data_IF_042017719328
#
_entry.id   IF_042017719328
#
_cell.length_a   1.000
_cell.length_b   1.000
_cell.length_c   1.000
_cell.angle_alpha   90.00
_cell.angle_beta   90.00
_cell.angle_gamma   90.00
#
_symmetry.space_group_name_H-M   'P 1'
#
loop_
_entity.id
_entity.type
_entity.pdbx_description
1 polymer ?
#
# COMPACT_ATOMS: atom_id res chain seq x y z
N UNK A 1 26.13 8.55 28.45
CA UNK A 1 25.77 7.42 29.29
C UNK A 1 24.65 8.81 30.41
N UNK A 2 25.02 10.00 30.14
CA UNK A 2 25.04 11.23 31.48
C UNK A 2 23.60 11.92 31.39
N UNK A 3 23.39 11.91 29.76
CA UNK A 3 22.23 13.06 29.77
C UNK A 3 20.93 12.66 29.94
N UNK A 4 20.09 11.09 30.22
CA UNK A 4 18.93 10.64 30.46
C UNK A 4 18.47 10.44 31.90
N UNK A 5 20.37 10.69 33.00
CA UNK A 5 19.77 10.77 34.55
C UNK A 5 19.37 11.98 34.88
N UNK A 6 19.60 13.05 34.35
CA UNK A 6 19.12 14.34 34.62
C UNK A 6 17.97 14.85 34.67
N UNK A 7 16.97 14.33 33.83
CA UNK A 7 15.60 14.66 33.25
C UNK A 7 14.56 13.60 34.15
N UNK A 8 15.17 12.21 34.74
CA UNK A 8 14.14 11.97 35.89
C UNK A 8 14.07 12.46 37.57
N UNK A 9 15.51 13.33 37.50
CA UNK A 9 15.40 13.70 38.88
C UNK A 9 14.34 14.96 38.98
N UNK A 10 14.35 15.84 38.25
CA UNK A 10 13.22 17.06 38.35
C UNK A 10 12.06 16.67 38.18
N UNK A 11 11.33 15.73 37.98
CA UNK A 11 10.04 15.34 38.73
C UNK A 11 10.27 14.58 39.65
N UNK A 12 10.52 14.69 40.88
CA UNK A 12 10.40 14.20 41.96
C UNK A 12 10.57 15.53 42.89
N UNK A 13 9.65 16.73 42.87
CA UNK A 13 9.32 17.60 43.99
C UNK A 13 7.69 17.18 44.18
N UNK A 14 7.62 16.74 45.26
CA UNK A 14 6.06 16.71 45.94
C UNK A 14 5.53 17.84 46.08
N UNK A 15 5.67 19.10 46.28
CA UNK A 15 5.31 20.43 46.24
C UNK A 15 4.88 21.08 44.66
N UNK A 16 5.27 20.37 43.07
CA UNK A 16 4.30 21.17 42.11
C UNK A 16 3.13 20.74 41.85
N UNK A 17 2.44 19.54 42.46
CA UNK A 17 1.18 19.37 41.82
C UNK A 17 0.04 19.95 42.06
N UNK A 18 0.26 20.85 43.41
CA UNK A 18 -1.17 21.96 43.69
C UNK A 18 -0.93 23.04 42.87
N UNK A 19 0.69 23.62 42.31
CA UNK A 19 0.29 24.87 41.56
C UNK A 19 0.32 24.53 39.98
N UNK A 20 0.41 23.12 39.36
CA UNK A 20 0.44 22.71 38.08
C UNK A 20 -1.57 22.79 37.94
N UNK A 21 -2.12 22.78 38.88
CA UNK A 21 -3.74 22.62 38.56
C UNK A 21 -4.38 24.07 38.36
N UNK A 22 -4.02 24.91 38.78
CA UNK A 22 -3.93 26.47 38.76
C UNK A 22 -3.27 26.99 37.18
N UNK A 23 -2.41 26.37 36.89
CA UNK A 23 -1.86 27.35 35.55
C UNK A 23 -2.12 26.48 34.28
N UNK A 24 -3.24 25.27 34.52
CA UNK A 24 -3.82 25.22 33.05
C UNK A 24 -4.76 25.91 32.70
N UNK A 25 -4.53 26.92 31.90
CA UNK A 25 -4.89 27.98 31.24
C UNK A 25 -5.51 27.90 29.62
N UNK A 26 -6.79 28.20 29.46
CA UNK A 26 -7.37 27.43 28.03
C UNK A 26 -6.60 27.84 27.07
N UNK A 27 -5.04 28.55 27.16
CA UNK A 27 -4.71 28.64 26.17
C UNK A 27 -3.70 27.05 26.00
N UNK A 28 -2.93 25.97 27.20
CA UNK A 28 -3.01 24.96 27.36
C UNK A 28 -3.67 23.99 26.26
N UNK A 29 -4.76 23.90 26.26
CA UNK A 29 -5.80 23.26 25.07
C UNK A 29 -5.94 23.62 23.73
N UNK A 30 -5.64 25.04 23.96
CA UNK A 30 -5.83 25.26 22.58
C UNK A 30 -3.97 24.82 21.63
N UNK A 31 -3.05 24.99 22.54
CA UNK A 31 -1.95 24.17 22.29
C UNK A 31 -1.98 22.62 21.86
N UNK A 32 -2.48 21.98 22.87
CA UNK A 32 -2.36 20.53 22.74
C UNK A 32 -3.84 20.32 21.57
N UNK A 33 -4.46 20.91 21.53
CA UNK A 33 -5.48 20.46 20.17
C UNK A 33 -4.93 20.74 18.50
N UNK A 34 -3.83 22.02 18.94
CA UNK A 34 -3.24 22.10 17.65
C UNK A 34 -2.67 21.09 17.31
N UNK A 35 -1.71 20.80 18.33
CA UNK A 35 -0.80 19.50 17.73
C UNK A 35 -1.30 18.21 17.88
N UNK A 36 -2.46 17.72 18.47
CA UNK A 36 -3.19 16.86 17.76
C UNK A 36 -3.44 16.71 16.70
N UNK A 37 -4.00 18.12 16.05
CA UNK A 37 -4.62 18.34 14.83
C UNK A 37 -3.68 18.22 13.91
N UNK A 38 -2.61 18.79 14.07
CA UNK A 38 -1.09 18.89 13.01
C UNK A 38 -0.92 16.88 12.68
N UNK A 39 -0.98 16.39 14.04
CA UNK A 39 -0.65 14.89 14.46
C UNK A 39 -1.33 13.87 13.26
N UNK A 40 -2.64 14.41 13.55
CA UNK A 40 -3.84 13.36 12.42
C UNK A 40 -3.24 14.16 10.91
N UNK A 41 -3.29 15.17 10.39
CA UNK A 41 -2.98 15.80 9.56
C UNK A 41 -2.07 15.22 8.74
N UNK A 42 -0.61 15.19 9.56
CA UNK A 42 0.32 13.94 8.96
C UNK A 42 -0.01 12.78 9.11
N UNK A 43 -0.85 12.19 9.93
CA UNK A 43 -0.66 10.74 9.34
C UNK A 43 -1.94 10.50 8.27
N UNK A 44 -2.88 11.73 7.94
CA UNK A 44 -3.33 11.51 6.92
C UNK A 44 -2.86 11.73 5.17
N UNK A 45 -1.64 12.42 5.66
CA UNK A 45 -0.71 13.03 4.50
C UNK A 45 0.30 11.60 4.58
N UNK A 46 0.75 10.77 5.60
CA UNK A 46 1.39 10.32 5.60
C UNK A 46 0.85 8.59 5.29
N UNK A 47 -0.45 8.40 4.78
CA UNK A 47 -0.65 7.31 4.16
C UNK A 47 -0.52 7.20 2.96
N UNK A 48 0.60 6.28 2.51
CA UNK A 48 0.81 6.41 0.69
C UNK A 48 -0.07 5.30 0.74
N UNK A 49 -1.28 5.87 -0.15
CA UNK A 49 -1.90 4.90 -0.90
C UNK A 49 -1.08 3.97 -1.44
N UNK A 50 -1.31 2.69 -0.54
CA UNK A 50 -0.19 1.57 -1.18
C UNK A 50 -0.72 1.30 -2.37
N UNK A 51 0.11 1.69 -3.64
CA UNK A 51 0.14 1.46 -4.65
C UNK A 51 0.03 0.16 -5.00
N UNK A 52 -0.86 -0.88 -5.38
CA UNK A 52 -0.77 -2.17 -5.71
C UNK A 52 -0.65 -1.79 -7.19
N UNK A 53 0.25 -2.06 -7.81
CA UNK A 53 0.56 -2.54 -9.46
C UNK A 53 0.18 -3.79 -9.73
N UNK A 54 0.03 -3.56 -11.04
CA UNK A 54 -0.22 -4.75 -11.91
C UNK A 54 0.81 -5.01 -12.84
N UNK A 55 1.62 -6.43 -12.18
CA UNK A 55 2.79 -6.39 -13.51
C UNK A 55 2.11 -7.52 -14.14
N UNK A 56 2.45 -7.43 -15.62
CA UNK A 56 2.27 -8.17 -16.69
C UNK A 56 3.20 -8.76 -17.27
N UNK A 57 3.64 -9.84 -17.04
CA UNK A 57 5.14 -10.03 -17.71
C UNK A 57 4.85 -11.03 -19.03
N UNK A 58 5.10 -10.62 -20.24
CA UNK A 58 5.07 -11.50 -21.64
C UNK A 58 6.58 -11.27 -22.65
N UNK A 59 6.05 -11.98 -23.45
CA UNK A 59 7.37 -12.53 -24.62
C UNK A 59 7.76 -10.72 -24.88
N UNK A 60 7.11 -10.18 -25.27
CA UNK A 60 7.54 -8.54 -25.69
C UNK A 60 7.99 -7.70 -24.73
N UNK A 61 7.99 -8.19 -23.50
CA UNK A 61 8.41 -6.97 -22.29
C UNK A 61 7.43 -7.02 -21.04
N UNK A 62 7.76 -6.17 -20.04
CA UNK A 62 7.05 -6.57 -19.08
C UNK A 62 6.47 -5.00 -18.96
N UNK A 63 5.23 -4.70 -18.35
CA UNK A 63 4.26 -3.50 -18.19
C UNK A 63 3.91 -3.71 -16.75
N UNK A 64 3.73 -2.44 -16.67
CA UNK A 64 3.17 -2.00 -15.11
C UNK A 64 2.02 -1.13 -15.09
N UNK A 65 1.17 -1.35 -14.61
CA UNK A 65 -0.47 -0.83 -14.46
C UNK A 65 -0.56 0.02 -12.88
N UNK A 66 -1.20 0.57 -12.77
CA UNK A 66 -2.04 0.83 -11.35
C UNK A 66 -3.17 -0.09 -11.46
N UNK A 67 -3.26 -0.87 -10.30
CA UNK A 67 -4.49 -1.53 -9.99
C UNK A 67 -5.87 -0.18 -8.88
N UNK A 68 -5.73 0.89 -9.17
CA UNK A 68 -6.51 1.81 -8.98
C UNK A 68 -7.60 2.34 -9.85
N UNK A 69 -6.66 1.73 -11.28
CA UNK A 69 -8.17 2.01 -12.46
C UNK A 69 -8.67 1.39 -13.41
N UNK A 70 -9.89 1.31 -12.79
CA UNK A 70 -10.70 0.22 -13.68
C UNK A 70 -10.33 0.56 -15.13
N UNK A 71 -9.70 -0.43 -15.71
CA UNK A 71 -9.31 -0.57 -16.74
C UNK A 71 -8.74 -1.93 -17.43
N UNK A 72 -9.25 -2.06 -19.43
CA UNK A 72 -8.26 -2.81 -20.18
C UNK A 72 -7.34 -2.93 -20.93
N UNK A 73 -6.57 -3.67 -20.49
CA UNK A 73 -4.94 -3.58 -21.18
C UNK A 73 -5.02 -4.73 -22.21
N UNK A 74 -4.58 -4.54 -23.33
CA UNK A 74 -3.94 -5.55 -24.47
C UNK A 74 -2.60 -6.05 -24.31
N UNK A 75 -2.45 -6.79 -24.26
CA UNK A 75 -0.90 -7.64 -24.14
C UNK A 75 -0.67 -8.69 -24.94
N UNK A 76 0.22 -8.08 -26.07
CA UNK A 76 0.30 -9.07 -27.20
C UNK A 76 1.38 -10.12 -26.76
N UNK A 77 0.80 -11.52 -26.91
CA UNK A 77 1.74 -12.41 -26.85
C UNK A 77 2.06 -13.57 -27.96
N UNK A 78 2.72 -14.46 -28.43
CA UNK A 78 3.12 -15.34 -29.25
C UNK A 78 1.53 -16.00 -29.61
N UNK A 79 0.38 -16.10 -29.25
CA UNK A 79 -0.72 -16.66 -30.42
C UNK A 79 -1.58 -15.42 -30.66
N UNK A 80 -1.85 -14.24 -29.58
CA UNK A 80 -2.27 -13.10 -30.05
C UNK A 80 -2.37 -12.77 -29.11
N UNK A 81 -3.56 -11.50 -28.83
CA UNK A 81 -3.83 -10.89 -27.81
C UNK A 81 -4.50 -11.41 -27.13
N UNK A 82 -3.77 -10.87 -25.58
CA UNK A 82 -4.53 -11.36 -24.42
C UNK A 82 -4.95 -9.82 -23.56
N UNK A 83 -6.48 -10.10 -23.22
CA UNK A 83 -7.30 -8.66 -22.54
C UNK A 83 -7.28 -9.09 -21.68
N UNK A 84 -6.18 -8.37 -20.62
CA UNK A 84 -6.31 -8.47 -18.77
C UNK A 84 -7.18 -6.67 -18.56
N UNK A 85 -8.22 -7.14 -18.05
CA UNK A 85 -9.37 -6.26 -17.32
C UNK A 85 -8.85 -5.98 -15.74
N UNK A 86 -8.46 -4.67 -15.42
CA UNK A 86 -8.47 -4.38 -14.12
C UNK A 86 -9.51 -3.83 -13.82
N UNK A 87 -10.52 -4.28 -12.45
CA UNK A 87 -11.88 -3.74 -11.88
C UNK A 87 -11.71 -4.01 -10.40
N UNK A 88 -11.86 -3.11 -9.31
CA UNK A 88 -12.19 -3.25 -8.08
C UNK A 88 -11.30 -3.32 -7.21
N UNK A 89 -9.49 -2.81 -8.04
CA UNK A 89 -8.47 -3.46 -7.16
C UNK A 89 -8.70 -4.86 -7.41
N UNK A 90 -8.76 -5.99 -8.35
CA UNK A 90 -8.01 -6.91 -9.00
C UNK A 90 -8.66 -7.44 -10.10
N UNK A 91 -7.86 -8.25 -10.80
CA UNK A 91 -7.49 -8.43 -12.29
C UNK A 91 -7.81 -9.62 -12.24
N UNK A 92 -8.28 -10.04 -13.79
CA UNK A 92 -8.27 -11.19 -14.42
C UNK A 92 -8.22 -10.87 -15.88
N UNK A 93 -8.11 -12.36 -16.81
CA UNK A 93 -8.31 -12.32 -17.56
C UNK A 93 -9.59 -12.66 -18.44
N UNK A 94 -9.64 -11.30 -19.56
CA UNK A 94 -11.36 -11.68 -20.52
C UNK A 94 -11.41 -12.15 -21.40
N UNK A 95 -10.03 -11.78 -22.18
CA UNK A 95 -9.76 -13.07 -23.13
C UNK A 95 -8.18 -13.57 -23.74
N UNK A 96 -8.14 -14.19 -24.68
CA UNK A 96 -7.38 -14.94 -24.81
C UNK A 96 -7.03 -16.06 -26.12
N UNK A 97 -5.95 -15.84 -26.54
CA UNK A 97 -6.22 -17.04 -27.84
C UNK A 97 -5.77 -18.28 -27.86
N UNK A 98 -5.54 -18.44 -26.30
CA UNK A 98 -5.79 -19.69 -25.73
C UNK A 98 -6.53 -20.66 -26.19
N UNK A 99 -6.54 -21.99 -26.61
CA UNK A 99 -7.25 -23.38 -27.21
C UNK A 99 -7.90 -23.49 -26.13
N UNK A 100 -7.36 -23.44 -24.51
CA UNK A 100 -8.42 -23.88 -23.45
C UNK A 100 -8.30 -23.44 -22.58
N UNK A 101 -9.01 -21.77 -23.00
CA UNK A 101 -9.38 -20.67 -22.07
C UNK A 101 -9.27 -20.59 -20.43
N UNK A 102 -7.99 -21.25 -20.09
CA UNK A 102 -8.23 -21.62 -18.79
C UNK A 102 -7.01 -21.10 -18.11
N UNK A 103 -7.28 -19.73 -18.58
CA UNK A 103 -6.71 -18.09 -18.32
C UNK A 103 -7.68 -17.67 -17.99
N UNK A 104 -8.83 -17.72 -18.81
CA UNK A 104 -10.26 -16.53 -18.57
C UNK A 104 -10.79 -17.56 -17.58
N UNK A 105 -10.64 -18.93 -17.41
CA UNK A 105 -11.28 -19.51 -16.06
C UNK A 105 -11.41 -19.26 -15.04
N UNK A 106 -9.69 -19.10 -14.73
CA UNK A 106 -9.20 -18.61 -13.57
C UNK A 106 -9.82 -17.30 -12.29
N UNK A 107 -10.45 -16.81 -13.50
CA UNK A 107 -11.17 -15.74 -13.06
C UNK A 107 -10.17 -14.41 -12.48
N UNK A 108 -10.58 -13.77 -10.77
CA UNK A 108 -10.41 -12.92 -10.45
C UNK A 108 -9.26 -13.90 -9.31
N UNK A 109 -7.84 -13.63 -9.59
CA UNK A 109 -7.04 -14.76 -9.36
C UNK A 109 -5.41 -13.93 -9.63
N UNK A 110 -4.47 -14.04 -8.55
CA UNK A 110 -3.06 -13.53 -8.63
C UNK A 110 -2.11 -14.41 -7.94
N UNK A 111 -1.49 -15.19 -8.76
CA UNK A 111 -1.04 -14.43 -10.18
C UNK A 111 -1.96 -15.65 -10.84
N UNK A 112 -2.31 -14.85 -12.07
CA UNK A 112 -2.88 -15.78 -13.31
C UNK A 112 -1.92 -15.87 -14.55
N UNK A 113 -1.11 -17.34 -14.87
CA UNK A 113 -0.24 -17.75 -15.38
C UNK A 113 -1.47 -18.36 -16.96
N UNK A 114 -0.58 -17.85 -18.13
CA UNK A 114 -1.50 -18.27 -19.25
C UNK A 114 -0.31 -18.81 -20.35
N UNK A 115 0.11 -20.08 -19.42
CA UNK A 115 1.43 -20.50 -20.45
C UNK A 115 1.06 -20.46 -21.90
N UNK A 116 0.34 -21.12 -22.65
CA UNK A 116 0.15 -20.64 -24.10
C UNK A 116 0.53 -19.96 -24.43
N UNK A 117 0.26 -18.90 -24.24
CA UNK A 117 0.39 -17.08 -24.71
C UNK A 117 1.50 -16.80 -24.07
N UNK A 118 2.34 -17.30 -23.04
CA UNK A 118 3.47 -16.48 -22.21
C UNK A 118 2.93 -15.27 -21.87
N UNK A 119 1.96 -15.13 -20.94
CA UNK A 119 1.59 -14.17 -20.57
C UNK A 119 1.22 -14.40 -19.04
N UNK A 120 2.00 -14.17 -17.60
CA UNK A 120 1.81 -13.85 -16.82
C UNK A 120 1.40 -12.37 -16.01
N UNK A 121 -0.05 -12.60 -15.40
CA UNK A 121 -0.11 -11.19 -14.43
C UNK A 121 0.03 -11.76 -13.08
N UNK A 122 0.57 -10.28 -12.08
CA UNK A 122 0.79 -10.76 -11.06
C UNK A 122 -0.13 -9.29 -10.12
N UNK A 123 -0.13 -9.25 -9.17
CA UNK A 123 -0.31 -8.23 -8.49
C UNK A 123 0.86 -8.14 -7.35
N UNK A 124 1.38 -7.16 -7.44
CA UNK A 124 2.66 -6.76 -6.25
C UNK A 124 1.76 -5.06 -5.45
N UNK A 125 1.98 -5.70 -3.96
CA UNK A 125 1.54 -5.04 -3.03
C UNK A 125 2.90 -3.91 -2.68
N UNK A 126 2.96 -2.83 -2.95
CA UNK A 126 4.35 -2.06 -2.48
C UNK A 126 3.87 -1.42 -0.81
N UNK A 127 4.38 -2.79 -0.04
CA UNK A 127 4.69 -2.32 0.95
C UNK A 127 4.71 -4.09 1.99
N UNK A 128 4.55 -5.19 1.21
CA UNK A 128 5.09 -6.32 1.68
C UNK A 128 6.02 -7.05 0.95
N UNK A 129 7.43 -6.41 1.59
CA UNK A 129 8.70 -7.06 1.44
C UNK A 129 8.67 -8.16 2.32
N UNK A 130 7.97 -9.32 1.73
CA UNK A 130 8.17 -10.83 2.44
C UNK A 130 9.78 -10.96 2.09
N UNK A 131 10.48 -10.51 2.78
CA UNK A 131 11.94 -11.13 2.69
C UNK A 131 11.94 -12.17 3.15
N UNK A 132 12.02 -13.22 2.08
CA UNK A 132 12.43 -14.79 2.11
C UNK A 132 13.75 -14.80 2.35
N UNK A 133 14.29 -14.53 3.40
CA UNK A 133 15.28 -15.03 4.03
C UNK A 133 15.82 -16.64 3.94
N UNK A 134 16.62 -16.94 2.64
CA UNK A 134 16.94 -18.30 2.42
C UNK A 134 18.08 -18.32 3.75
#
# INVERSE_FOLDING_TARGET
MGLFYNYFYFFSSENATIHAMKLFRPLDFLIFAAIISLSIFSLRKANPQKGSVVHIHSEKGDFQYSLDKNAEYKVQGPLGETIVQVKDRKVRIIDSPCPGKTCISQGYHSPIVCMPNKVIVSIENYGEFDAVSE
#
